data_IF_077431867074
#
_entry.id   IF_077431867074
#
_cell.length_a   1.000
_cell.length_b   1.000
_cell.length_c   1.000
_cell.angle_alpha   90.00
_cell.angle_beta   90.00
_cell.angle_gamma   90.00
#
_symmetry.space_group_name_H-M   'P 1'
#
loop_
_entity.id
_entity.type
_entity.pdbx_description
1 polymer ?
#
# COMPACT_ATOMS: atom_id res chain seq x y z
N UNK A 1 10.78 -20.71 7.79
CA UNK A 1 11.33 -22.03 6.62
C UNK A 1 12.85 -21.42 7.20
N UNK A 2 13.83 -22.43 7.38
CA UNK A 2 15.11 -22.23 7.89
C UNK A 2 15.86 -22.77 6.34
N UNK A 3 16.82 -21.61 6.04
CA UNK A 3 18.00 -22.14 5.46
C UNK A 3 19.35 -23.04 5.25
N UNK A 4 19.97 -23.50 4.87
CA UNK A 4 21.26 -23.42 5.33
C UNK A 4 22.32 -22.95 5.95
N UNK A 5 22.19 -21.30 5.22
CA UNK A 5 22.76 -20.32 5.87
C UNK A 5 22.41 -19.21 6.64
N UNK A 6 21.37 -20.57 7.41
CA UNK A 6 20.58 -19.53 8.67
C UNK A 6 19.70 -18.89 8.73
N UNK A 7 19.28 -18.28 7.31
CA UNK A 7 18.16 -17.62 7.00
C UNK A 7 16.98 -17.98 6.78
N UNK A 8 15.94 -17.10 7.78
CA UNK A 8 14.38 -17.27 7.31
C UNK A 8 13.57 -16.60 6.58
N UNK A 9 12.69 -17.67 6.17
CA UNK A 9 11.65 -16.76 5.33
C UNK A 9 10.04 -17.58 6.10
N UNK A 10 9.43 -16.35 6.14
CA UNK A 10 7.98 -16.78 6.57
C UNK A 10 7.86 -17.68 5.10
N UNK A 11 6.18 -18.67 5.36
CA UNK A 11 5.84 -19.18 4.01
C UNK A 11 3.79 -19.17 3.92
N UNK A 12 4.06 -18.88 2.78
CA UNK A 12 2.32 -18.91 2.60
C UNK A 12 2.04 -19.76 1.42
N UNK A 13 1.08 -20.97 1.28
CA UNK A 13 0.41 -21.67 0.60
C UNK A 13 0.32 -21.18 -0.41
N UNK A 14 -0.12 -21.90 -1.93
CA UNK A 14 -1.19 -21.41 -2.60
C UNK A 14 -2.90 -22.08 -1.81
N UNK A 15 -3.82 -21.35 -1.70
CA UNK A 15 -5.07 -21.24 -1.59
C UNK A 15 -5.87 -21.32 -2.49
N UNK A 16 -5.58 -20.72 -3.50
CA UNK A 16 -6.85 -20.18 -4.27
C UNK A 16 -6.29 -20.20 -5.98
N UNK A 17 -6.88 -20.45 -7.35
CA UNK A 17 -6.39 -19.93 -8.05
C UNK A 17 -6.06 -18.46 -8.73
N UNK A 18 -5.35 -18.50 -9.70
CA UNK A 18 -5.03 -17.32 -9.90
C UNK A 18 -6.06 -16.16 -10.74
N UNK A 19 -7.00 -16.94 -11.50
CA UNK A 19 -8.08 -16.37 -12.09
C UNK A 19 -9.70 -16.40 -11.33
N UNK A 20 -9.54 -16.85 -10.16
CA UNK A 20 -10.84 -17.05 -8.79
C UNK A 20 -10.77 -15.93 -8.36
N UNK A 21 -11.94 -15.18 -8.79
CA UNK A 21 -12.13 -13.84 -7.55
C UNK A 21 -13.10 -14.73 -6.08
N UNK A 22 -12.35 -13.44 -5.11
CA UNK A 22 -13.27 -13.71 -3.71
C UNK A 22 -14.97 -13.21 -4.18
N UNK A 23 -15.26 -14.98 -3.53
CA UNK A 23 -17.32 -14.91 -3.56
C UNK A 23 -17.33 -13.27 -2.82
N UNK A 24 -18.68 -12.71 -3.69
CA UNK A 24 -19.06 -11.29 -3.40
C UNK A 24 -19.92 -11.05 -2.26
N UNK A 25 -20.54 -12.34 -1.64
CA UNK A 25 -20.50 -12.76 0.11
C UNK A 25 -19.90 -12.93 0.59
N UNK A 26 -18.90 -12.75 0.79
CA UNK A 26 -17.28 -13.26 1.97
C UNK A 26 -17.03 -11.70 2.35
N UNK A 27 -17.24 -11.56 3.41
CA UNK A 27 -16.61 -10.47 4.10
C UNK A 27 -15.35 -10.16 4.14
N UNK A 28 -14.47 -8.98 4.32
CA UNK A 28 -13.27 -8.91 4.29
C UNK A 28 -11.73 -10.10 4.98
N UNK A 29 -12.40 -9.94 6.43
CA UNK A 29 -11.89 -11.20 7.64
C UNK A 29 -12.15 -12.60 7.40
N UNK A 30 -12.65 -12.86 6.34
CA UNK A 30 -12.72 -14.11 5.83
C UNK A 30 -12.60 -14.72 4.31
N UNK A 31 -11.90 -13.65 3.48
CA UNK A 31 -11.32 -13.76 2.46
C UNK A 31 -9.59 -14.74 2.69
N UNK A 32 -9.44 -15.35 1.68
CA UNK A 32 -8.35 -16.33 1.65
C UNK A 32 -7.25 -15.57 1.49
N UNK A 33 -6.41 -15.75 2.08
CA UNK A 33 -4.56 -15.57 1.86
C UNK A 33 -4.08 -16.18 0.81
N UNK A 34 -3.27 -15.56 -0.11
CA UNK A 34 -2.77 -15.91 -1.47
C UNK A 34 -1.46 -15.62 -1.50
N UNK A 35 -0.43 -16.41 -2.07
CA UNK A 35 0.89 -16.17 -2.26
C UNK A 35 1.29 -15.47 -3.55
N UNK A 36 0.35 -15.53 -4.26
CA UNK A 36 0.63 -14.54 -5.05
C UNK A 36 0.69 -12.88 -4.94
N UNK A 37 -0.13 -12.30 -3.88
CA UNK A 37 -0.69 -11.24 -3.74
C UNK A 37 0.35 -10.95 -2.41
N UNK A 38 1.00 -11.69 -2.34
CA UNK A 38 2.37 -11.22 -1.18
C UNK A 38 3.79 -11.01 -2.06
N UNK A 39 3.61 -12.10 -3.22
CA UNK A 39 4.87 -11.30 -4.17
C UNK A 39 4.41 -10.04 -5.02
N UNK A 40 3.09 -10.06 -5.67
CA UNK A 40 3.04 -9.08 -6.21
C UNK A 40 2.81 -7.47 -5.37
N UNK A 41 2.35 -7.46 -4.27
CA UNK A 41 2.87 -6.55 -3.19
C UNK A 41 3.83 -5.73 -2.97
N UNK A 42 4.74 -6.85 -2.94
CA UNK A 42 6.93 -6.46 -2.65
C UNK A 42 6.77 -5.60 -4.24
N UNK A 43 6.46 -6.44 -5.56
CA UNK A 43 6.49 -5.80 -6.63
C UNK A 43 6.00 -4.23 -7.13
N UNK A 44 4.57 -3.73 -6.18
CA UNK A 44 4.43 -2.76 -6.40
C UNK A 44 5.11 -1.75 -5.47
N UNK A 45 5.13 -2.22 -4.50
CA UNK A 45 5.16 -1.44 -3.61
C UNK A 45 6.95 -1.16 -3.91
N UNK A 46 7.69 -1.56 -4.24
CA UNK A 46 9.03 -1.25 -4.99
C UNK A 46 8.65 0.08 -6.28
N UNK A 47 7.69 -0.42 -7.39
CA UNK A 47 7.67 0.35 -8.35
C UNK A 47 6.51 1.85 -7.82
N UNK A 48 6.25 2.00 -6.51
CA UNK A 48 5.77 3.11 -6.35
C UNK A 48 6.57 3.65 -5.27
N UNK A 49 8.36 3.11 -5.15
CA UNK A 49 9.14 3.23 -4.78
C UNK A 49 9.39 3.34 -2.92
N UNK A 50 8.07 3.21 -2.02
CA UNK A 50 8.16 2.94 -1.24
C UNK A 50 9.19 2.08 0.05
N UNK A 51 9.40 0.64 -0.95
CA UNK A 51 10.60 0.40 0.20
C UNK A 51 10.10 -0.57 1.17
N UNK A 52 8.82 -0.71 1.47
CA UNK A 52 8.72 -0.60 2.92
C UNK A 52 7.68 -2.52 3.13
N UNK A 53 8.01 -3.32 2.04
CA UNK A 53 7.76 -4.42 1.85
C UNK A 53 8.86 -5.60 1.92
N UNK A 54 9.17 -6.34 2.88
CA UNK A 54 10.36 -7.28 3.15
C UNK A 54 10.53 -8.17 1.38
N UNK A 55 11.74 -8.41 1.17
CA UNK A 55 11.68 -9.19 0.01
C UNK A 55 10.91 -10.24 -0.31
N UNK A 56 9.63 -10.57 -0.68
CA UNK A 56 8.95 -12.24 -1.28
C UNK A 56 9.08 -12.04 -2.83
N UNK A 57 9.23 -13.72 -2.75
CA UNK A 57 9.89 -14.48 -3.82
C UNK A 57 8.71 -15.54 -3.58
N UNK A 58 8.33 -16.19 -5.07
CA UNK A 58 8.00 -17.16 -5.68
C UNK A 58 8.70 -18.26 -5.66
N UNK A 59 8.55 -19.66 -4.97
CA UNK A 59 9.37 -21.01 -5.51
C UNK A 59 8.34 -21.70 -5.87
N UNK A 60 8.56 -22.79 -6.81
CA UNK A 60 8.46 -23.81 -6.63
C UNK A 60 8.88 -25.01 -5.82
N UNK A 61 7.87 -24.82 -4.60
CA UNK A 61 8.22 -26.18 -3.31
C UNK A 61 6.94 -26.18 -3.22
N UNK A 62 6.36 -27.58 -2.25
CA UNK A 62 4.97 -27.44 -2.07
C UNK A 62 4.92 -26.41 -0.82
N UNK A 63 4.96 -25.18 -1.71
CA UNK A 63 5.04 -23.34 -1.11
C UNK A 63 5.61 -22.30 -1.57
N UNK A 64 5.68 -20.94 -1.11
CA UNK A 64 5.80 -19.41 -1.37
C UNK A 64 6.61 -18.51 -0.41
N UNK A 65 7.63 -18.08 -0.56
CA UNK A 65 8.30 -17.48 0.58
C UNK A 65 8.76 -16.10 0.72
N UNK A 66 8.16 -15.37 2.34
CA UNK A 66 8.69 -14.05 2.27
C UNK A 66 9.86 -14.28 3.34
N UNK A 67 11.28 -13.38 2.77
CA UNK A 67 12.21 -12.96 3.57
C UNK A 67 11.33 -12.67 5.45
N UNK A 68 12.15 -12.96 6.05
CA UNK A 68 11.55 -12.29 7.71
C UNK A 68 12.86 -11.19 7.71
N UNK A 69 11.92 -10.49 8.57
CA UNK A 69 12.20 -9.72 9.09
C UNK A 69 13.74 -9.61 10.10
N UNK A 70 14.56 -8.92 10.67
CA UNK A 70 15.27 -9.31 12.34
C UNK A 70 14.57 -9.83 13.12
N UNK A 71 15.16 -10.62 14.04
CA UNK A 71 14.64 -11.35 15.08
C UNK A 71 14.13 -10.45 16.38
N UNK A 72 13.18 -10.46 16.67
CA UNK A 72 12.34 -9.33 17.86
C UNK A 72 13.08 -8.96 19.17
N UNK A 73 13.98 -9.76 19.22
CA UNK A 73 15.47 -9.38 20.34
C UNK A 73 16.36 -8.83 19.94
N UNK A 74 16.62 -8.62 18.72
CA UNK A 74 17.63 -7.44 17.99
C UNK A 74 16.91 -6.37 17.72
N UNK A 75 15.93 -6.50 17.07
CA UNK A 75 15.19 -5.16 16.18
C UNK A 75 13.20 -5.12 16.84
N UNK A 76 13.50 -4.95 17.91
CA UNK A 76 12.16 -4.54 18.63
C UNK A 76 11.07 -4.35 17.69
N UNK A 77 9.87 -4.43 17.49
CA UNK A 77 8.84 -3.69 16.60
C UNK A 77 7.21 -3.44 17.49
N UNK A 78 7.23 -2.06 16.95
CA UNK A 78 5.80 -1.90 17.82
C UNK A 78 4.61 -2.07 17.00
N UNK A 79 3.82 -2.54 17.01
CA UNK A 79 2.39 -3.06 16.54
C UNK A 79 1.68 -1.62 16.18
N UNK A 80 0.78 -0.78 15.91
CA UNK A 80 -0.12 -0.25 15.99
C UNK A 80 -1.19 -0.47 15.42
N UNK A 81 -2.55 0.36 15.61
CA UNK A 81 -3.33 -0.05 15.36
C UNK A 81 -4.36 0.96 14.87
N UNK A 82 -4.31 0.66 13.13
CA UNK A 82 -5.08 1.94 12.39
C UNK A 82 -6.44 2.11 12.87
N UNK A 83 -6.19 3.69 12.57
CA UNK A 83 -7.34 4.65 13.14
C UNK A 83 -8.73 4.60 12.44
N UNK A 84 -8.06 3.69 10.81
CA UNK A 84 -9.53 3.17 9.63
C UNK A 84 -9.64 1.83 9.88
N UNK A 85 -9.30 0.99 10.91
CA UNK A 85 -9.57 -0.40 11.25
C UNK A 85 -10.74 -0.18 10.87
N UNK A 86 -11.79 -1.42 10.03
CA UNK A 86 -12.91 -2.09 10.40
C UNK A 86 -13.62 -2.47 11.26
N UNK A 87 -14.48 -2.60 11.34
CA UNK A 87 -15.60 -2.78 12.44
C UNK A 87 -14.78 -4.43 13.08
N UNK A 88 -14.59 -4.69 11.91
CA UNK A 88 -14.54 -6.88 12.02
C UNK A 88 -15.68 -7.30 12.72
N UNK A 89 -16.89 -6.96 11.77
CA UNK A 89 -18.46 -7.36 12.30
C UNK A 89 -19.12 -6.93 10.66
N UNK A 90 -20.19 -7.90 10.59
CA UNK A 90 -21.15 -7.96 9.52
C UNK A 90 -22.14 -6.52 10.10
N UNK A 91 -22.64 -6.08 10.87
CA UNK A 91 -23.67 -5.01 11.28
C UNK A 91 -23.15 -4.16 11.79
N UNK A 92 -21.89 -3.73 12.58
CA UNK A 92 -21.90 -2.50 12.89
C UNK A 92 -20.61 -2.15 12.23
N UNK A 93 -20.91 -0.83 12.02
CA UNK A 93 -20.03 0.42 11.22
C UNK A 93 -18.85 0.62 12.39
N UNK A 94 -17.79 1.40 11.84
CA UNK A 94 -16.92 1.26 12.43
C UNK A 94 -16.87 3.12 12.29
N UNK A 95 -15.86 4.22 13.59
CA UNK A 95 -16.18 5.59 13.85
C UNK A 95 -15.84 6.03 12.45
N UNK A 96 -14.98 5.90 11.76
CA UNK A 96 -14.57 6.74 10.42
C UNK A 96 -15.80 6.28 9.33
N UNK A 97 -16.53 5.17 9.37
CA UNK A 97 -17.29 5.15 8.47
C UNK A 97 -18.60 5.85 8.84
N UNK A 98 -19.33 6.59 9.92
CA UNK A 98 -19.73 7.58 10.83
C UNK A 98 -20.14 9.08 10.52
N UNK A 99 -18.70 9.49 10.59
CA UNK A 99 -18.08 10.37 10.87
C UNK A 99 -16.91 11.25 9.56
N UNK A 100 -17.87 11.83 8.84
CA UNK A 100 -17.25 12.56 7.53
C UNK A 100 -16.11 13.29 7.94
N UNK A 101 -15.66 13.82 9.22
CA UNK A 101 -14.86 14.53 9.96
C UNK A 101 -13.70 13.66 10.78
N UNK A 102 -13.62 12.61 10.51
CA UNK A 102 -13.31 11.71 11.23
C UNK A 102 -11.84 11.92 11.45
N UNK A 103 -11.07 12.19 10.30
CA UNK A 103 -9.62 12.34 10.21
C UNK A 103 -8.86 14.08 10.91
N UNK A 104 -10.15 15.00 11.01
CA UNK A 104 -9.66 16.12 11.97
C UNK A 104 -9.07 15.44 13.37
N UNK A 105 -9.97 14.74 13.88
CA UNK A 105 -9.69 13.94 15.20
C UNK A 105 -8.58 13.25 14.97
N UNK A 106 -8.63 12.58 13.69
CA UNK A 106 -6.98 11.69 13.76
C UNK A 106 -5.76 12.55 13.54
N UNK A 107 -6.13 14.29 13.36
CA UNK A 107 -4.89 15.05 12.69
C UNK A 107 -4.39 15.39 14.64
N UNK A 108 -5.30 15.37 15.53
CA UNK A 108 -4.93 15.95 16.57
C UNK A 108 -4.44 14.49 17.86
N UNK A 109 -4.63 13.45 17.69
CA UNK A 109 -4.21 12.33 18.14
C UNK A 109 -2.67 11.50 17.94
N UNK A 110 -1.77 11.82 18.73
CA UNK A 110 -0.66 10.98 18.69
C UNK A 110 -0.50 9.53 18.51
N UNK A 111 0.27 8.93 17.37
CA UNK A 111 1.54 9.84 16.64
C UNK A 111 0.87 10.69 15.32
N UNK A 112 0.04 11.03 15.02
CA UNK A 112 -0.54 11.28 13.69
C UNK A 112 -0.21 12.72 14.00
N UNK A 113 -0.14 13.29 14.75
CA UNK A 113 -0.48 14.81 15.31
C UNK A 113 0.80 15.28 15.11
N UNK A 114 1.82 14.70 14.64
CA UNK A 114 3.42 15.06 14.41
C UNK A 114 4.06 14.08 13.29
N UNK A 115 4.94 14.78 12.80
CA UNK A 115 5.93 14.09 12.09
C UNK A 115 5.44 13.73 10.67
N UNK A 116 5.55 12.73 10.25
CA UNK A 116 5.40 12.18 8.78
C UNK A 116 4.61 11.27 9.17
N UNK A 117 3.46 10.80 10.26
CA UNK A 117 3.38 9.79 10.18
C UNK A 117 1.77 9.38 9.53
N UNK A 118 0.84 10.91 9.51
CA UNK A 118 -0.32 10.80 8.87
C UNK A 118 0.08 10.17 7.32
N UNK A 119 1.36 10.93 6.61
CA UNK A 119 1.36 10.96 5.29
C UNK A 119 1.56 9.30 4.97
N UNK A 120 2.70 8.79 5.77
CA UNK A 120 2.60 7.24 6.16
C UNK A 120 1.74 6.61 5.91
N UNK A 121 0.69 6.53 6.52
CA UNK A 121 -0.55 6.02 6.97
C UNK A 121 -1.24 6.28 5.07
N UNK A 122 -0.93 7.56 4.57
CA UNK A 122 -1.84 7.61 3.54
C UNK A 122 -1.28 6.93 2.06
N UNK A 123 0.36 7.06 2.78
CA UNK A 123 1.11 5.90 1.12
C UNK A 123 0.23 4.51 1.42
N UNK A 124 0.32 3.92 2.89
CA UNK A 124 0.17 2.80 2.56
C UNK A 124 -1.43 2.88 2.24
N UNK A 125 -2.69 3.09 2.46
CA UNK A 125 -3.63 3.70 2.32
C UNK A 125 -3.88 3.79 0.54
N UNK A 126 -2.82 3.79 -0.05
CA UNK A 126 -3.06 4.16 -1.87
C UNK A 126 -2.34 2.43 -2.04
N UNK A 127 -1.46 1.97 -1.60
CA UNK A 127 -0.62 0.72 -2.16
C UNK A 127 -1.78 -0.40 -1.29
N UNK A 128 -3.11 -0.59 -0.52
CA UNK A 128 -3.77 -1.30 -0.03
C UNK A 128 -5.00 -1.07 -1.03
N UNK A 129 -5.54 0.60 -1.47
CA UNK A 129 -6.55 0.23 -2.75
C UNK A 129 -6.04 -0.02 -4.10
N UNK A 130 -4.79 0.41 -4.41
CA UNK A 130 -4.25 -0.23 -5.76
C UNK A 130 -4.43 -1.74 -5.61
N UNK A 131 -4.19 -2.48 -4.36
CA UNK A 131 -4.35 -4.34 -4.67
C UNK A 131 -5.78 -4.55 -3.93
N UNK A 132 -6.42 -3.81 -3.64
CA UNK A 132 -7.92 -4.20 -2.94
C UNK A 132 -7.47 -4.61 -1.82
N UNK A 133 -6.64 -4.06 -0.87
CA UNK A 133 -6.80 -5.19 0.21
C UNK A 133 -7.32 -4.38 1.60
N UNK A 134 -8.26 -5.06 2.03
CA UNK A 134 -8.99 -4.43 2.87
C UNK A 134 -9.33 -4.38 4.23
N UNK A 135 -8.12 -5.53 4.55
CA UNK A 135 -7.81 -5.99 5.94
C UNK A 135 -6.44 -5.39 6.85
N UNK A 136 -6.43 -4.02 6.88
CA UNK A 136 -5.07 -3.33 7.15
C UNK A 136 -5.75 -2.64 8.88
N UNK A 137 -6.02 -4.04 9.32
CA UNK A 137 -6.11 -3.30 10.95
C UNK A 137 -5.31 -2.88 11.81
N UNK A 138 -3.79 -3.06 11.51
CA UNK A 138 -2.31 -2.70 12.35
C UNK A 138 -1.58 -2.11 11.32
N UNK A 139 -0.41 -1.74 11.66
CA UNK A 139 1.08 -1.73 10.88
C UNK A 139 1.56 -1.67 11.63
N UNK A 140 3.28 -2.31 11.24
CA UNK A 140 4.33 -1.86 12.65
C UNK A 140 5.69 -0.82 12.29
N UNK A 141 6.37 -0.49 13.43
CA UNK A 141 7.15 0.29 12.75
C UNK A 141 8.36 -0.54 13.75
N UNK A 142 9.62 -0.25 13.60
CA UNK A 142 10.83 -0.58 13.85
C UNK A 142 10.95 0.67 15.47
N UNK A 143 10.93 -0.03 16.61
CA UNK A 143 10.72 0.85 17.98
C UNK A 143 12.06 1.44 18.41
N UNK A 144 13.34 1.36 17.56
CA UNK A 144 14.48 1.76 17.47
C UNK A 144 14.71 3.71 16.81
N UNK A 145 13.90 3.45 15.90
CA UNK A 145 13.43 4.46 15.29
C UNK A 145 12.33 5.57 15.71
N UNK A 146 11.54 5.24 16.34
CA UNK A 146 10.77 6.00 17.50
C UNK A 146 9.47 6.29 16.21
N UNK A 147 8.77 7.65 16.65
CA UNK A 147 7.94 7.77 15.84
C UNK A 147 7.73 8.16 14.47
N UNK A 148 9.13 9.05 14.31
CA UNK A 148 9.60 10.00 12.65
C UNK A 148 10.57 8.49 12.07
N UNK A 149 9.15 7.52 11.63
CA UNK A 149 10.28 6.32 11.04
C UNK A 149 8.66 5.55 10.05
N UNK A 150 9.44 5.20 8.76
CA UNK A 150 8.10 4.45 8.22
C UNK A 150 7.41 3.02 8.77
N UNK A 151 6.13 3.01 8.02
CA UNK A 151 5.90 2.21 8.24
C UNK A 151 5.82 0.35 7.20
N UNK A 152 6.12 -0.61 7.99
CA UNK A 152 6.10 -1.98 7.50
C UNK A 152 4.79 -2.33 6.88
N UNK A 153 4.71 -2.79 5.79
CA UNK A 153 3.71 -3.07 4.71
C UNK A 153 3.56 -4.37 4.80
N UNK A 154 3.49 -5.20 6.37
CA UNK A 154 3.43 -6.27 6.20
C UNK A 154 1.89 -7.05 5.92
N UNK A 155 1.89 -8.25 5.92
CA UNK A 155 0.66 -9.08 5.53
C UNK A 155 -0.92 -9.06 4.13
N UNK A 156 0.26 -9.16 3.29
CA UNK A 156 -0.53 -8.68 2.14
C UNK A 156 -1.27 -9.65 1.32
N UNK A 157 -1.87 -10.83 2.00
CA UNK A 157 -1.94 -12.01 1.39
C UNK A 157 -3.55 -12.08 1.32
N UNK A 158 -4.54 -10.65 1.87
CA UNK A 158 -5.64 -10.46 1.14
C UNK A 158 -5.89 -9.49 -0.10
N UNK A 159 -4.62 -9.06 -0.49
CA UNK A 159 -4.78 -8.40 -1.48
C UNK A 159 -5.23 -9.16 -2.88
N UNK A 160 -5.85 -8.42 -4.00
CA UNK A 160 -6.25 -8.87 -5.06
C UNK A 160 -6.78 -10.17 -4.93
N UNK A 161 -7.86 -9.58 -4.50
CA UNK A 161 -9.32 -10.71 -4.39
C UNK A 161 -10.08 -10.78 -5.29
N UNK A 162 -9.86 -9.70 -6.10
CA UNK A 162 -11.20 -9.26 -6.87
C UNK A 162 -10.75 -7.89 -7.75
N UNK A 163 -10.67 -8.34 -9.07
CA UNK A 163 -10.04 -7.49 -10.28
C UNK A 163 -11.53 -6.77 -10.88
N UNK A 164 -12.74 -7.33 -10.93
CA UNK A 164 -13.85 -6.81 -11.14
C UNK A 164 -14.41 -5.70 -10.64
N UNK A 165 -14.40 -5.63 -9.19
CA UNK A 165 -14.85 -4.70 -8.15
C UNK A 165 -13.53 -3.87 -7.49
N UNK A 166 -13.62 -2.30 -7.54
CA UNK A 166 -12.97 -1.71 -7.02
C UNK A 166 -13.74 -1.29 -5.43
N UNK A 167 -12.86 -1.39 -4.06
CA UNK A 167 -13.58 -0.64 -2.99
C UNK A 167 -13.05 0.29 -2.44
N UNK A 168 -13.80 1.74 -2.74
CA UNK A 168 -13.76 2.71 -2.36
C UNK A 168 -13.40 3.45 -0.77
N UNK A 169 -14.36 2.43 -0.07
CA UNK A 169 -14.23 2.72 0.96
C UNK A 169 -12.11 2.41 1.77
N UNK A 170 -11.56 1.52 0.82
CA UNK A 170 -10.31 1.66 1.36
C UNK A 170 -9.28 3.39 0.82
N UNK A 171 -10.23 3.82 0.68
CA UNK A 171 -9.49 5.36 0.05
C UNK A 171 -10.03 6.57 1.30
N UNK A 172 -10.50 6.10 2.04
CA UNK A 172 -11.30 6.85 3.16
C UNK A 172 -10.25 7.76 3.48
N UNK A 173 -8.81 7.42 4.45
CA UNK A 173 -7.75 8.20 4.89
C UNK A 173 -8.27 9.46 3.46
N UNK A 174 -7.30 8.74 2.86
CA UNK A 174 -6.88 10.09 1.64
C UNK A 174 -8.27 11.00 1.60
N UNK A 175 -9.37 10.43 1.01
CA UNK A 175 -10.59 11.52 0.76
C UNK A 175 -10.80 12.11 1.95
N UNK A 176 -10.94 12.05 3.52
CA UNK A 176 -11.42 12.30 4.77
C UNK A 176 -9.91 13.17 5.32
N UNK A 177 -8.76 13.34 4.73
CA UNK A 177 -7.87 13.61 5.26
C UNK A 177 -6.92 14.96 4.43
N UNK A 178 -7.44 14.73 3.15
CA UNK A 178 -6.74 15.62 1.58
C UNK A 178 -5.33 15.69 1.76
N UNK A 179 -4.05 14.49 1.95
CA UNK A 179 -3.21 15.07 2.08
C UNK A 179 -2.33 13.95 1.79
N UNK A 180 -1.51 14.80 0.91
CA UNK A 180 -0.45 13.12 0.05
C UNK A 180 0.91 13.65 0.11
N UNK A 181 1.93 12.75 0.22
CA UNK A 181 3.41 13.00 -0.40
C UNK A 181 3.62 13.49 -1.84
N UNK A 182 4.18 14.74 -2.09
CA UNK A 182 4.75 15.02 -3.49
C UNK A 182 5.60 14.24 -3.64
N UNK A 183 6.55 13.24 -3.56
CA UNK A 183 6.93 12.06 -4.13
C UNK A 183 5.69 10.84 -4.51
N UNK A 184 5.43 10.82 -3.47
CA UNK A 184 4.09 9.57 -4.12
C UNK A 184 3.07 10.05 -5.50
N UNK A 185 2.87 11.56 -5.13
CA UNK A 185 1.75 12.15 -5.56
C UNK A 185 2.42 12.04 -7.57
N UNK A 186 3.97 12.73 -7.37
CA UNK A 186 4.61 12.80 -8.70
C UNK A 186 4.85 11.21 -9.15
N UNK A 187 5.10 10.27 -8.44
CA UNK A 187 4.90 8.83 -9.00
C UNK A 187 4.06 8.54 -9.70
N UNK A 188 2.56 8.56 -8.44
CA UNK A 188 1.35 8.53 -9.33
C UNK A 188 1.28 8.44 -10.99
N UNK A 189 1.26 10.10 -10.87
CA UNK A 189 0.86 11.01 -12.37
C UNK A 189 1.83 10.59 -13.07
N UNK A 190 3.00 9.47 -13.37
CA UNK A 190 4.23 9.17 -13.81
C UNK A 190 3.66 8.12 -14.24
N UNK A 191 3.42 7.30 -13.43
CA UNK A 191 2.56 5.72 -13.45
C UNK A 191 1.02 5.45 -14.38
N UNK A 192 0.73 7.01 -14.42
CA UNK A 192 -0.71 7.11 -15.69
C UNK A 192 -0.53 7.99 -16.32
N UNK A 193 0.86 7.94 -17.41
CA UNK A 193 1.02 7.94 -18.50
C UNK A 193 1.42 6.94 -19.39
N UNK A 194 1.14 6.95 -20.75
CA UNK A 194 1.22 5.97 -21.41
C UNK A 194 2.35 5.05 -21.59
N UNK A 195 3.85 5.49 -21.33
CA UNK A 195 5.05 5.37 -21.98
C UNK A 195 5.42 5.06 -20.88
N UNK A 196 4.59 4.93 -19.02
CA UNK A 196 5.22 3.93 -17.67
C UNK A 196 3.75 3.56 -17.36
N UNK A 197 2.83 3.12 -18.38
CA UNK A 197 1.91 2.50 -17.59
C UNK A 197 1.69 1.48 -16.13
N UNK A 198 1.15 1.40 -15.28
CA UNK A 198 1.47 0.69 -13.94
C UNK A 198 1.23 -0.45 -14.44
N UNK A 199 0.46 -0.69 -15.28
CA UNK A 199 -0.02 -2.26 -15.73
C UNK A 199 1.08 -3.01 -16.57
N UNK A 200 1.70 -2.22 -17.65
CA UNK A 200 2.88 -2.83 -17.89
C UNK A 200 4.21 -3.08 -16.81
N UNK A 201 4.94 -1.81 -16.36
CA UNK A 201 5.89 -1.79 -15.53
C UNK A 201 5.34 -3.37 -14.83
N UNK A 202 4.28 -3.29 -14.36
CA UNK A 202 4.21 -4.62 -13.16
C UNK A 202 4.16 -5.54 -13.68
N UNK A 203 3.62 -6.07 -14.93
CA UNK A 203 3.69 -7.20 -15.48
C UNK A 203 5.50 -7.16 -16.00
N UNK A 204 6.22 -6.82 -16.26
CA UNK A 204 7.76 -6.74 -16.49
C UNK A 204 8.41 -7.07 -15.28
N UNK A 205 8.06 -6.34 -14.25
CA UNK A 205 8.16 -6.73 -12.78
C UNK A 205 8.03 -7.80 -12.40
N UNK A 206 7.07 -8.40 -12.37
CA UNK A 206 6.30 -9.90 -12.20
C UNK A 206 7.62 -10.91 -13.26
N UNK A 207 7.60 -10.68 -14.28
CA UNK A 207 8.17 -11.53 -14.72
C UNK A 207 9.66 -11.76 -14.69
N UNK A 208 9.87 -11.33 -13.57
CA UNK A 208 11.54 -11.78 -12.96
C UNK A 208 11.07 -13.02 -11.77
N UNK A 209 10.29 -13.15 -11.22
CA UNK A 209 9.75 -13.91 -10.09
C UNK A 209 9.78 -15.77 -11.07
N UNK A 210 10.42 -16.47 -10.37
CA UNK A 210 10.37 -17.61 -10.77
C UNK A 210 9.41 -18.70 -11.10
N UNK A 211 8.03 -17.84 -10.05
CA UNK A 211 6.61 -19.00 -10.66
C UNK A 211 5.77 -17.99 -11.54
N UNK A 212 6.82 -17.30 -12.70
CA UNK A 212 6.27 -16.97 -13.71
C UNK A 212 6.49 -17.65 -14.51
N UNK A 213 7.60 -18.94 -14.79
CA UNK A 213 7.92 -19.58 -15.67
C UNK A 213 6.42 -20.81 -15.46
N UNK A 214 5.55 -20.80 -14.41
CA UNK A 214 4.60 -21.77 -14.33
C UNK A 214 3.17 -21.11 -14.64
N UNK A 215 2.67 -19.90 -14.41
CA UNK A 215 1.55 -19.06 -14.93
C UNK A 215 1.64 -17.80 -14.61
N UNK A 216 1.24 -16.57 -15.10
CA UNK A 216 1.34 -15.49 -14.67
C UNK A 216 1.04 -15.57 -12.99
N UNK A 217 1.77 -14.79 -12.06
CA UNK A 217 1.49 -13.99 -11.47
C UNK A 217 0.28 -13.51 -10.78
N UNK A 218 -0.03 -12.50 -11.65
CA UNK A 218 -1.59 -11.83 -11.79
C UNK A 218 -1.93 -12.21 -12.60
N UNK A 219 -3.32 -12.27 -12.68
CA UNK A 219 -4.08 -12.51 -14.09
C UNK A 219 -4.50 -10.87 -15.18
N UNK A 220 -4.81 -11.04 -16.07
CA UNK A 220 -4.87 -9.25 -16.74
C UNK A 220 -5.23 -8.52 -16.31
N UNK A 221 -6.74 -9.15 -16.06
CA UNK A 221 -7.92 -7.89 -15.29
C UNK A 221 -7.14 -7.49 -14.58
N UNK A 222 -6.58 -8.36 -13.37
CA UNK A 222 -5.91 -7.69 -12.55
C UNK A 222 -4.56 -5.96 -12.79
N UNK A 223 -4.45 -6.81 -13.57
CA UNK A 223 -3.29 -5.45 -14.39
C UNK A 223 -4.00 -4.33 -14.65
N UNK A 224 -4.93 -4.86 -15.70
CA UNK A 224 -5.93 -3.51 -15.72
C UNK A 224 -6.68 -3.14 -14.76
N UNK A 225 -7.17 -3.47 -13.47
CA UNK A 225 -7.37 -2.97 -12.64
C UNK A 225 -6.48 -2.09 -11.66
N UNK A 226 -5.50 -1.93 -12.01
CA UNK A 226 -4.66 -1.25 -11.11
C UNK A 226 -4.39 0.01 -11.79
N UNK A 227 -4.35 0.69 -12.89
CA UNK A 227 -4.80 1.27 -13.81
C UNK A 227 -5.56 2.06 -13.76
N UNK A 228 -7.00 1.17 -13.48
CA UNK A 228 -7.88 2.00 -13.36
C UNK A 228 -8.34 2.29 -11.79
N UNK A 229 -7.38 1.83 -10.80
CA UNK A 229 -7.26 2.20 -9.45
C UNK A 229 -6.52 3.91 -9.68
N UNK A 230 -5.56 3.27 -10.30
CA UNK A 230 -4.41 4.42 -10.17
C UNK A 230 -5.30 6.02 -10.37
N UNK A 231 -5.93 5.36 -11.93
CA UNK A 231 -6.84 7.04 -11.99
C UNK A 231 -7.65 7.24 -11.42
N UNK A 232 -8.57 6.20 -9.98
CA UNK A 232 -9.11 6.86 -8.94
C UNK A 232 -8.78 7.52 -7.85
N UNK A 233 -7.22 7.38 -7.64
CA UNK A 233 -6.14 7.67 -6.64
C UNK A 233 -6.00 9.27 -6.74
N UNK A 234 -5.80 9.35 -8.25
CA UNK A 234 -5.53 10.65 -8.78
C UNK A 234 -6.78 11.60 -8.99
N UNK A 235 -7.67 11.02 -9.90
CA UNK A 235 -8.96 11.56 -9.28
C UNK A 235 -9.08 12.25 -7.34
N UNK A 236 -9.23 11.74 -7.08
CA UNK A 236 -9.37 11.62 -5.70
C UNK A 236 -8.74 12.83 -4.94
N UNK A 237 -7.43 12.90 -5.65
CA UNK A 237 -6.28 14.18 -5.00
C UNK A 237 -7.07 15.15 -5.68
N UNK A 238 -7.30 15.19 -7.07
CA UNK A 238 -7.80 16.38 -7.80
C UNK A 238 -8.99 16.95 -7.14
N UNK A 239 -9.90 16.25 -6.72
CA UNK A 239 -11.43 16.62 -6.29
C UNK A 239 -10.55 17.35 -4.78
N UNK A 240 -9.67 16.66 -4.07
CA UNK A 240 -9.20 17.11 -2.69
C UNK A 240 -8.81 18.73 -3.05
N UNK A 241 -7.29 18.84 -4.05
CA UNK A 241 -7.22 19.87 -4.36
C UNK A 241 -8.37 21.17 -4.43
N UNK A 242 -9.41 20.68 -5.36
CA UNK A 242 -10.57 21.70 -6.09
C UNK A 242 -11.24 21.84 -4.98
N UNK A 243 -11.43 21.02 -3.61
CA UNK A 243 -12.19 21.18 -2.57
C UNK A 243 -11.59 22.67 -1.88
N UNK A 244 -10.00 22.41 -1.38
CA UNK A 244 -9.51 23.10 -0.89
C UNK A 244 -9.58 24.49 -1.13
N UNK A 245 -9.31 24.71 -2.93
CA UNK A 245 -9.31 25.90 -3.77
C UNK A 245 -10.32 26.72 -3.10
N UNK A 246 -11.49 26.31 -3.64
CA UNK A 246 -12.98 26.61 -2.91
C UNK A 246 -13.12 26.90 -1.94
N UNK A 247 -12.74 26.36 -0.63
CA UNK A 247 -13.12 26.94 0.53
C UNK A 247 -11.84 27.75 1.47
N UNK A 248 -11.32 28.60 0.19
CA UNK A 248 -10.02 29.41 0.75
C UNK A 248 -9.11 28.69 1.73
N UNK A 249 -8.60 27.75 1.90
CA UNK A 249 -7.84 27.33 2.55
C UNK A 249 -6.40 27.01 2.58
N UNK A 250 -5.66 27.88 3.53
CA UNK A 250 -4.23 27.53 3.15
C UNK A 250 -3.41 26.04 3.71
N UNK A 251 -4.24 25.34 3.83
CA UNK A 251 -3.39 24.48 4.51
C UNK A 251 -2.96 23.11 2.69
N UNK A 252 -1.83 22.70 2.61
CA UNK A 252 -2.08 22.25 1.66
C UNK A 252 -2.12 21.10 1.20
N UNK A 253 -2.85 20.01 0.37
CA UNK A 253 -3.26 18.86 -0.13
C UNK A 253 -1.60 18.32 -0.35
N UNK A 254 -0.67 19.08 -0.74
CA UNK A 254 0.55 18.36 -1.00
C UNK A 254 1.43 18.73 -0.28
N UNK A 255 1.97 17.47 0.61
CA UNK A 255 2.97 17.75 2.18
C UNK A 255 4.35 17.42 0.97
N UNK A 256 4.89 18.79 0.72
CA UNK A 256 6.28 18.76 0.46
C UNK A 256 7.58 18.00 1.28
N UNK A 257 7.39 16.71 0.78
CA UNK A 257 8.62 15.99 1.28
C UNK A 257 9.80 15.97 0.44
N UNK A 258 10.01 16.71 -0.61
CA UNK A 258 11.22 17.26 -1.81
C UNK A 258 12.04 18.35 -1.14
N UNK A 259 11.49 19.26 -0.01
CA UNK A 259 12.49 20.82 -0.08
C UNK A 259 13.95 20.36 0.44
N UNK A 260 14.43 20.35 -0.66
CA UNK A 260 16.18 20.18 -0.27
C UNK A 260 16.80 19.98 -1.96
N UNK A 261 15.99 19.79 -2.66
CA UNK A 261 16.92 19.87 -4.18
C UNK A 261 16.23 21.60 -4.87
N UNK A 262 16.85 22.07 -4.07
CA UNK A 262 18.00 23.14 -5.09
C UNK A 262 18.07 22.30 -6.67
N UNK A 263 17.68 22.92 -7.67
CA UNK A 263 18.01 22.26 -8.83
C UNK A 263 19.84 22.71 -9.23
N UNK A 264 20.34 21.73 -9.62
CA UNK A 264 21.70 22.31 -10.22
C UNK A 264 22.34 23.65 -10.59
N UNK A 265 23.23 24.30 -9.94
CA UNK A 265 23.23 25.50 -10.09
C UNK A 265 24.48 25.40 -11.32
N UNK A 266 23.87 25.76 -12.46
CA UNK A 266 24.72 25.73 -13.58
C UNK A 266 25.41 26.57 -13.82
N UNK A 267 26.08 27.30 -13.00
CA UNK A 267 26.92 28.49 -12.60
C UNK A 267 27.96 28.17 -12.00
N UNK A 268 28.80 26.76 -12.40
CA UNK A 268 29.70 26.72 -12.39
C UNK A 268 30.55 25.37 -13.48
N UNK A 269 31.15 26.41 -14.51
CA UNK A 269 31.71 25.79 -15.22
C UNK A 269 33.51 26.48 -14.82
N UNK A 270 34.32 25.03 -15.19
CA UNK A 270 35.54 24.90 -14.83
C UNK A 270 36.04 26.49 -16.32
#
# INVERSE_FOLDING_TARGET
>A
MTFPNYGQALFKPKKQERDVETDFNLFYFSDFERHNAEIAAFHLDRILGFQRIPPVVGRLINASLAAMLPDLSLAPRRSWRSPWRRSYSRSKLAQWEKDPNFCATVKKTPPYNKGTRLVDLIDMTILDFLMSNMDRHHYETFEKFGNDTYLLHLDNGRAFGRHSQDEPSILAPLQQCCRIRRSTFLRLRLLALPQFRLSDVMRESLSKDPLTSVAPLLAQPHLSALDRRLHTVLQTVHHCQESRRLAQQRNDVIYDDMGGYTGFDTTTRP
#
